data_IF_611449204213
#
_entry.id   IF_611449204213
#
_cell.length_a   1.000
_cell.length_b   1.000
_cell.length_c   1.000
_cell.angle_alpha   90.00
_cell.angle_beta   90.00
_cell.angle_gamma   90.00
#
_symmetry.space_group_name_H-M   'P 1'
#
loop_
_entity.id
_entity.type
_entity.pdbx_description
1 polymer ?
#
# COMPACT_ATOMS: atom_id res chain seq x y z
N UNK A 1 -50.22 -2.14 -0.11
CA UNK A 1 -49.87 -3.33 -0.25
C UNK A 1 -48.81 -3.37 -1.14
N UNK A 2 -47.59 -3.13 -1.02
CA UNK A 2 -46.05 -3.22 -1.84
C UNK A 2 -45.74 -4.88 -1.25
N UNK A 3 -45.68 -5.16 -2.62
CA UNK A 3 -44.80 -6.73 -2.12
C UNK A 3 -43.50 -6.52 -2.40
N UNK A 4 -42.63 -6.33 -0.84
CA UNK A 4 -41.16 -6.56 -1.15
C UNK A 4 -41.04 -8.15 -1.26
N UNK A 5 -40.05 -7.89 -2.87
CA UNK A 5 -39.52 -9.49 -3.22
C UNK A 5 -37.97 -9.21 -2.84
N UNK A 6 -38.31 -10.12 -1.72
CA UNK A 6 -36.80 -10.66 -0.92
C UNK A 6 -36.11 -11.41 -1.76
N UNK A 7 -34.83 -10.67 -2.60
CA UNK A 7 -34.28 -11.12 -2.94
C UNK A 7 -32.95 -12.07 -2.47
N UNK A 8 -33.62 -13.60 -2.26
CA UNK A 8 -32.45 -14.64 -1.84
C UNK A 8 -31.35 -13.91 -2.44
N UNK A 9 -30.42 -14.15 -1.86
CA UNK A 9 -28.55 -14.38 -2.54
C UNK A 9 -28.80 -15.93 -2.18
N UNK A 10 -29.04 -16.99 -2.63
CA UNK A 10 -28.20 -18.14 -2.70
C UNK A 10 -26.95 -18.29 -2.78
N UNK A 11 -26.11 -17.98 -1.39
CA UNK A 11 -24.36 -18.06 -1.97
C UNK A 11 -24.41 -19.15 -2.83
N UNK A 12 -24.17 -18.84 -3.47
CA UNK A 12 -23.42 -19.92 -4.69
C UNK A 12 -21.85 -20.08 -4.51
N UNK A 13 -22.23 -21.45 -4.08
CA UNK A 13 -20.65 -22.29 -3.12
C UNK A 13 -19.74 -22.27 -4.59
N UNK A 14 -18.65 -21.50 -4.32
CA UNK A 14 -17.81 -21.89 -5.10
C UNK A 14 -16.96 -23.36 -5.45
N UNK A 15 -17.04 -23.89 -6.26
CA UNK A 15 -16.26 -25.30 -6.70
C UNK A 15 -15.27 -24.77 -5.99
N UNK A 16 -14.63 -25.96 -5.12
CA UNK A 16 -13.79 -26.23 -4.42
C UNK A 16 -12.81 -26.29 -5.49
N UNK A 17 -11.88 -25.63 -5.86
CA UNK A 17 -10.51 -25.99 -6.58
C UNK A 17 -10.03 -27.39 -6.76
N UNK A 18 -10.17 -28.07 -7.53
CA UNK A 18 -9.48 -29.39 -7.59
C UNK A 18 -8.02 -29.12 -8.08
N UNK A 19 -7.30 -29.99 -6.83
CA UNK A 19 -5.85 -29.72 -6.63
C UNK A 19 -5.77 -30.17 -7.94
N UNK A 20 -4.58 -29.21 -9.20
CA UNK A 20 -4.10 -29.43 -10.40
C UNK A 20 -2.97 -31.17 -10.37
N UNK A 21 -3.24 -31.89 -11.43
CA UNK A 21 -2.21 -33.03 -11.42
C UNK A 21 -1.12 -32.60 -11.81
N UNK A 22 -0.42 -31.63 -12.11
CA UNK A 22 0.82 -30.83 -11.74
C UNK A 22 0.76 -29.81 -11.35
N UNK A 23 0.99 -30.00 -9.81
CA UNK A 23 1.48 -29.22 -8.68
C UNK A 23 2.56 -27.70 -8.86
N UNK A 24 3.56 -28.37 -9.75
CA UNK A 24 4.79 -27.37 -10.10
C UNK A 24 4.25 -26.66 -11.30
N UNK A 25 3.95 -26.99 -12.45
CA UNK A 25 3.27 -26.32 -13.52
C UNK A 25 2.13 -25.38 -12.66
N UNK A 26 1.28 -25.60 -11.82
CA UNK A 26 0.10 -24.74 -11.49
C UNK A 26 0.87 -23.38 -10.78
N UNK A 27 1.64 -23.77 -9.72
CA UNK A 27 2.73 -23.07 -9.30
C UNK A 27 3.20 -21.97 -9.92
N UNK A 28 4.13 -22.16 -10.88
CA UNK A 28 4.97 -21.34 -12.14
C UNK A 28 3.89 -20.44 -12.51
N UNK A 29 2.72 -20.95 -12.99
CA UNK A 29 1.90 -20.34 -13.76
C UNK A 29 1.25 -18.94 -13.00
N UNK A 30 0.52 -19.45 -11.61
CA UNK A 30 0.33 -18.30 -10.69
C UNK A 30 1.33 -17.23 -10.52
N UNK A 31 2.41 -18.27 -10.14
CA UNK A 31 3.78 -17.20 -9.71
C UNK A 31 3.96 -15.98 -10.96
N UNK A 32 3.86 -16.57 -12.13
CA UNK A 32 3.70 -15.58 -13.44
C UNK A 32 2.99 -14.39 -13.08
N UNK A 33 1.91 -15.03 -13.10
CA UNK A 33 0.42 -14.06 -13.18
C UNK A 33 0.05 -13.01 -11.89
N UNK A 34 1.16 -13.17 -10.70
CA UNK A 34 1.82 -12.33 -9.67
C UNK A 34 3.06 -11.76 -9.94
N UNK A 35 3.44 -11.78 -10.88
CA UNK A 35 4.71 -11.11 -11.21
C UNK A 35 4.04 -10.11 -12.55
N UNK A 36 3.47 -10.15 -12.95
CA UNK A 36 2.65 -9.25 -13.93
C UNK A 36 1.69 -8.43 -13.84
N UNK A 37 1.06 -8.77 -11.93
CA UNK A 37 0.33 -8.06 -11.81
C UNK A 37 1.52 -6.88 -10.80
N UNK A 38 2.42 -6.86 -10.28
CA UNK A 38 3.42 -5.73 -9.54
C UNK A 38 3.14 -4.45 -10.53
N UNK A 39 3.59 -4.51 -11.70
CA UNK A 39 3.81 -2.94 -12.31
C UNK A 39 2.23 -2.62 -12.55
N UNK A 40 1.26 -3.11 -12.62
CA UNK A 40 -0.11 -2.72 -12.68
C UNK A 40 -0.37 -2.03 -11.58
N UNK A 41 -0.14 -2.88 -10.00
CA UNK A 41 -0.03 -2.22 -9.23
C UNK A 41 0.16 -0.95 -8.53
N UNK A 42 1.56 -1.04 -8.78
CA UNK A 42 2.52 0.08 -8.80
C UNK A 42 2.20 1.12 -9.63
N UNK A 43 1.74 1.01 -10.82
CA UNK A 43 0.97 2.09 -11.66
C UNK A 43 -0.46 2.68 -11.23
N UNK A 44 -1.23 2.41 -10.70
CA UNK A 44 -2.23 2.29 -9.87
C UNK A 44 -2.32 3.03 -8.46
N UNK A 45 -1.05 2.28 -7.69
CA UNK A 45 -0.71 2.99 -6.82
C UNK A 45 -0.19 4.26 -6.92
N UNK A 46 0.55 4.72 -7.75
CA UNK A 46 1.14 5.75 -8.01
C UNK A 46 -0.20 7.16 -8.55
N UNK A 47 -1.28 6.55 -9.05
CA UNK A 47 -2.31 7.46 -9.50
C UNK A 47 -3.73 7.15 -8.11
N UNK A 48 -3.12 6.70 -7.03
CA UNK A 48 -3.43 6.91 -6.01
C UNK A 48 -4.92 5.59 -5.83
N UNK A 49 -4.40 4.77 -6.69
CA UNK A 49 -5.34 3.42 -6.18
C UNK A 49 -4.72 2.41 -5.29
N UNK A 50 -5.07 2.00 -4.68
CA UNK A 50 -4.73 1.24 -3.67
C UNK A 50 -5.65 -0.14 -3.69
N UNK A 51 -4.67 -1.00 -4.40
CA UNK A 51 -5.84 -2.64 -4.49
C UNK A 51 -5.28 -3.26 -3.61
N UNK A 52 -6.59 -4.17 -3.11
CA UNK A 52 -6.48 -5.15 -1.83
C UNK A 52 -7.16 -5.92 -2.04
N UNK A 53 -6.55 -7.48 -1.40
CA UNK A 53 -7.66 -8.23 -0.88
C UNK A 53 -7.93 -8.50 0.56
N UNK A 54 -9.14 -8.07 0.82
CA UNK A 54 -9.76 -8.55 2.05
C UNK A 54 -8.72 -7.52 2.97
N UNK A 55 -9.08 -6.63 2.69
CA UNK A 55 -8.58 -5.74 3.64
C UNK A 55 -6.81 -5.44 3.37
N UNK A 56 -5.95 -6.05 2.64
CA UNK A 56 -4.53 -6.39 2.52
C UNK A 56 -4.65 -5.84 1.30
N UNK A 57 -3.54 -4.79 1.46
CA UNK A 57 -2.86 -4.43 0.38
C UNK A 57 -2.10 -4.89 -0.41
N UNK A 58 -1.58 -4.62 -1.52
CA UNK A 58 -0.56 -5.45 -2.41
C UNK A 58 0.04 -4.25 -2.75
N UNK A 59 0.18 -3.43 -2.53
CA UNK A 59 0.97 -2.60 -2.55
C UNK A 59 3.03 -2.62 -2.35
N UNK A 60 3.56 -2.90 -3.32
CA UNK A 60 5.06 -3.12 -2.80
C UNK A 60 5.50 -4.41 -1.82
N UNK A 61 3.86 -5.45 -2.62
CA UNK A 61 3.85 -6.60 -2.42
C UNK A 61 5.09 -7.70 -3.09
N UNK A 62 5.65 -8.35 -2.89
CA UNK A 62 6.43 -9.59 -3.90
C UNK A 62 5.31 -10.79 -4.34
N UNK A 63 5.29 -10.78 -5.59
CA UNK A 63 5.13 -12.11 -6.17
C UNK A 63 4.23 -13.06 -4.99
N UNK A 64 5.26 -13.90 -4.25
CA UNK A 64 4.66 -14.78 -3.39
C UNK A 64 4.03 -13.92 -2.56
N UNK A 65 4.30 -12.89 -1.67
CA UNK A 65 3.34 -11.99 -0.91
C UNK A 65 2.24 -12.27 -1.59
N UNK A 66 2.01 -11.54 -3.28
CA UNK A 66 0.66 -11.08 -3.42
C UNK A 66 -0.29 -13.12 -3.82
N UNK A 67 0.62 -14.23 -4.16
CA UNK A 67 -0.24 -15.17 -3.98
C UNK A 67 -0.82 -15.51 -2.67
N UNK A 68 0.21 -15.69 -1.11
CA UNK A 68 -0.40 -15.49 0.21
C UNK A 68 -1.71 -14.77 -0.03
N UNK A 69 -1.47 -13.72 -0.34
CA UNK A 69 -2.88 -13.20 -0.22
C UNK A 69 -3.85 -13.55 -0.54
N UNK A 70 -3.81 -13.97 -2.13
CA UNK A 70 -4.89 -14.53 -2.29
C UNK A 70 -5.24 -16.41 -1.86
N UNK A 71 -4.24 -17.12 -1.22
CA UNK A 71 -4.73 -17.84 -0.65
C UNK A 71 -5.27 -17.69 1.11
N UNK A 72 -4.92 -16.64 1.50
CA UNK A 72 -5.42 -15.96 2.48
C UNK A 72 -7.57 -16.26 2.82
N UNK A 73 -7.69 -16.25 1.63
CA UNK A 73 -9.11 -15.30 1.42
C UNK A 73 -9.93 -16.96 1.90
N UNK A 74 -9.25 -18.37 1.94
CA UNK A 74 -9.91 -19.24 2.03
C UNK A 74 -9.95 -18.93 4.16
N UNK A 75 -9.37 -18.60 4.22
CA UNK A 75 -9.40 -18.25 6.12
C UNK A 75 -10.41 -17.85 6.27
N UNK A 76 -10.88 -16.48 5.95
CA UNK A 76 -11.21 -15.18 6.15
C UNK A 76 -13.15 -15.58 5.51
N UNK A 77 -12.99 -16.40 4.62
CA UNK A 77 -14.46 -15.95 3.38
C UNK A 77 -14.45 -17.53 3.39
N UNK A 78 -13.87 -18.81 3.72
CA UNK A 78 -13.73 -19.97 3.24
C UNK A 78 -14.13 -19.92 1.62
N UNK A 79 -13.98 -19.33 0.99
CA UNK A 79 -13.83 -18.82 -0.62
C UNK A 79 -12.21 -18.83 -1.48
N UNK A 80 -12.13 -19.82 -2.66
CA UNK A 80 -10.86 -20.11 -3.13
C UNK A 80 -10.75 -18.92 -3.86
N UNK A 81 -9.50 -18.01 -4.01
CA UNK A 81 -9.55 -16.79 -4.76
C UNK A 81 -7.90 -17.44 -5.43
N UNK A 82 -8.13 -17.30 -6.91
CA UNK A 82 -7.31 -17.77 -7.75
C UNK A 82 -6.63 -16.10 -8.48
N UNK A 83 -4.97 -16.49 -8.40
CA UNK A 83 -4.49 -14.71 -9.30
C UNK A 83 -5.35 -14.90 -10.84
N UNK A 84 -5.63 -15.77 -11.46
CA UNK A 84 -6.31 -15.89 -12.65
C UNK A 84 -7.05 -15.57 -12.64
N UNK A 85 -8.33 -15.17 -11.43
CA UNK A 85 -9.51 -14.46 -11.54
C UNK A 85 -9.34 -12.64 -11.52
N UNK A 86 -8.18 -12.73 -10.61
CA UNK A 86 -7.82 -11.32 -10.02
C UNK A 86 -7.23 -10.56 -11.03
N UNK A 87 -5.82 -10.98 -12.03
CA UNK A 87 -5.36 -10.47 -13.19
C UNK A 87 -6.03 -9.94 -13.86
N UNK A 88 -6.83 -10.39 -14.77
CA UNK A 88 -7.66 -9.83 -15.72
C UNK A 88 -8.70 -8.80 -15.37
N UNK A 89 -9.06 -8.70 -14.05
CA UNK A 89 -9.84 -7.38 -13.19
C UNK A 89 -9.05 -6.50 -13.24
N UNK A 90 -7.61 -6.51 -12.79
CA UNK A 90 -6.53 -5.52 -12.19
C UNK A 90 -6.11 -5.14 -13.41
N UNK A 91 -6.25 -6.24 -14.81
CA UNK A 91 -5.65 -4.97 -16.00
C UNK A 91 -6.63 -4.62 -16.64
N UNK A 92 -7.70 -5.02 -16.62
CA UNK A 92 -8.62 -3.83 -17.04
C UNK A 92 -9.13 -2.37 -16.33
N UNK A 93 -9.17 -2.74 -14.69
CA UNK A 93 -8.87 -1.75 -13.34
C UNK A 93 -7.92 -0.38 -13.97
N UNK A 94 -6.83 -0.82 -14.44
CA UNK A 94 -5.49 -0.63 -15.18
C UNK A 94 -5.97 0.59 -16.25
N UNK A 95 -6.97 0.36 -17.01
CA UNK A 95 -7.23 0.99 -17.95
C UNK A 95 -8.03 2.30 -17.77
N UNK A 96 -8.92 2.31 -16.41
CA UNK A 96 -9.62 3.39 -16.10
C UNK A 96 -9.24 4.61 -15.70
N UNK A 97 -10.06 5.35 -16.03
CA UNK A 97 -10.03 6.94 -15.48
C UNK A 97 -10.26 7.09 -13.79
N UNK A 98 -9.67 6.55 -12.49
CA UNK A 98 -9.84 6.07 -11.17
C UNK A 98 -9.10 7.39 -11.02
N UNK A 99 -8.94 7.59 -9.82
CA UNK A 99 -8.37 8.28 -8.49
C UNK A 99 -9.08 8.74 -7.49
N UNK A 100 -8.08 8.16 -6.14
CA UNK A 100 -7.58 7.99 -4.60
C UNK A 100 -8.94 7.63 -4.33
N UNK A 101 -8.52 5.91 -4.45
CA UNK A 101 -10.02 5.03 -4.18
C UNK A 101 -9.09 3.80 -3.63
N UNK A 102 -9.63 3.08 -2.86
CA UNK A 102 -9.25 1.38 -2.39
C UNK A 102 -10.25 0.72 -2.92
N UNK A 103 -9.30 0.04 -4.11
CA UNK A 103 -10.41 -1.26 -4.45
C UNK A 103 -10.15 -2.57 -3.34
N UNK A 104 -10.70 -3.38 -3.25
CA UNK A 104 -10.70 -4.50 -2.75
C UNK A 104 -11.25 -5.64 -3.85
N UNK A 105 -10.07 -6.08 -4.86
CA UNK A 105 -10.66 -7.05 -5.97
C UNK A 105 -10.62 -8.21 -5.70
N UNK A 106 -10.51 -8.60 -3.93
CA UNK A 106 -10.35 -9.60 -3.48
C UNK A 106 -12.15 -9.87 -3.27
N UNK A 107 -12.82 -9.29 -3.06
CA UNK A 107 -14.34 -9.03 -2.66
C UNK A 107 -14.63 -9.33 -3.70
N UNK A 108 -14.57 -8.40 -5.25
CA UNK A 108 -15.02 -8.25 -6.01
C UNK A 108 -14.89 -9.69 -6.99
N UNK A 109 -13.79 -9.89 -6.77
CA UNK A 109 -13.53 -11.34 -7.47
C UNK A 109 -14.34 -12.57 -6.99
N UNK A 110 -14.41 -12.83 -5.37
CA UNK A 110 -15.59 -13.44 -4.88
C UNK A 110 -16.65 -13.27 -5.29
N UNK A 111 -17.59 -12.13 -5.44
CA UNK A 111 -18.71 -11.78 -5.71
C UNK A 111 -19.36 -11.98 -6.65
N UNK A 112 -18.07 -12.17 -8.17
CA UNK A 112 -18.67 -12.55 -8.95
C UNK A 112 -19.08 -13.57 -9.33
N UNK A 113 -20.36 -14.07 -9.96
CA UNK A 113 -21.34 -14.66 -10.08
C UNK A 113 -21.03 -15.81 -10.83
N UNK A 114 -20.51 -15.28 -12.25
CA UNK A 114 -20.27 -15.42 -13.50
C UNK A 114 -18.88 -15.79 -13.47
N UNK A 115 -18.12 -16.13 -13.05
CA UNK A 115 -16.41 -15.73 -13.07
C UNK A 115 -16.30 -17.14 -14.21
N UNK A 116 -16.64 -18.25 -13.93
CA UNK A 116 -15.82 -19.53 -15.08
C UNK A 116 -16.80 -19.17 -16.21
N UNK A 117 -17.72 -18.18 -16.40
CA UNK A 117 -18.17 -17.88 -17.70
C UNK A 117 -17.58 -17.31 -18.40
N UNK A 118 -17.21 -15.87 -17.98
CA UNK A 118 -16.78 -14.38 -17.89
C UNK A 118 -14.95 -14.36 -18.34
N UNK A 119 -14.33 -15.53 -17.45
CA UNK A 119 -12.79 -15.20 -17.54
C UNK A 119 -12.23 -15.58 -19.04
N UNK A 120 -12.95 -15.80 -20.07
CA UNK A 120 -12.32 -15.93 -21.13
C UNK A 120 -12.86 -14.96 -22.12
N UNK A 121 -13.94 -13.79 -21.90
CA UNK A 121 -14.56 -13.18 -22.23
C UNK A 121 -14.02 -11.61 -21.61
N UNK A 122 -13.66 -10.73 -22.34
CA UNK A 122 -12.70 -9.54 -21.71
C UNK A 122 -14.42 -8.49 -21.92
N UNK A 123 -14.72 -8.36 -22.16
CA UNK A 123 -16.51 -7.77 -22.61
C UNK A 123 -16.90 -7.76 -21.38
N UNK A 124 -17.49 -8.99 -20.92
CA UNK A 124 -17.82 -9.10 -19.71
C UNK A 124 -17.75 -9.53 -18.37
N UNK A 125 -16.23 -9.42 -18.75
CA UNK A 125 -15.40 -8.57 -17.34
C UNK A 125 -15.43 -6.99 -17.07
N UNK A 126 -15.14 -6.54 -18.36
CA UNK A 126 -14.71 -5.19 -18.11
C UNK A 126 -16.88 -4.74 -17.68
N UNK A 127 -17.51 -5.06 -18.44
CA UNK A 127 -19.11 -4.60 -17.55
C UNK A 127 -19.28 -4.95 -16.45
N UNK A 128 -19.19 -5.88 -15.82
CA UNK A 128 -18.92 -6.58 -14.16
C UNK A 128 -17.96 -5.45 -13.51
N UNK A 129 -16.95 -5.32 -13.60
CA UNK A 129 -15.91 -4.20 -13.05
C UNK A 129 -16.91 -2.50 -13.04
N UNK A 130 -16.94 -2.47 -14.34
CA UNK A 130 -17.82 -1.18 -14.39
C UNK A 130 -18.99 -0.82 -13.33
N UNK A 131 -19.63 -2.16 -13.31
CA UNK A 131 -20.87 -1.99 -12.54
C UNK A 131 -20.50 -2.05 -11.16
N UNK A 132 -19.95 -2.47 -10.52
CA UNK A 132 -18.88 -2.53 -9.30
C UNK A 132 -18.24 -1.51 -9.05
N UNK A 133 -17.37 -0.42 -9.48
CA UNK A 133 -16.84 0.64 -9.50
C UNK A 133 -17.46 1.40 -10.00
N UNK A 134 -18.68 1.59 -10.24
CA UNK A 134 -19.86 2.53 -10.79
C UNK A 134 -19.42 4.08 -9.61
N UNK A 135 -19.78 3.48 -8.61
CA UNK A 135 -19.72 4.81 -7.94
C UNK A 135 -18.75 5.34 -7.39
N UNK A 136 -17.35 5.00 -7.85
CA UNK A 136 -15.90 5.61 -8.01
C UNK A 136 -15.27 5.74 -9.71
N UNK A 137 -16.05 5.53 -10.69
CA UNK A 137 -15.45 6.28 -11.49
C UNK A 137 -15.92 7.21 -11.89
N UNK A 138 -14.66 8.23 -12.55
CA UNK A 138 -14.65 10.02 -12.99
C UNK A 138 -15.15 10.33 -12.05
N UNK A 139 -14.71 10.22 -10.59
CA UNK A 139 -14.66 10.94 -9.28
C UNK A 139 -13.44 11.98 -9.68
N UNK A 140 -13.38 12.70 -8.94
CA UNK A 140 -12.55 14.16 -9.05
C UNK A 140 -12.37 13.75 -7.49
N UNK A 141 -10.27 13.98 -8.01
CA UNK A 141 -9.30 13.31 -7.22
C UNK A 141 -9.56 14.75 -6.05
N UNK A 142 -9.51 14.30 -4.70
CA UNK A 142 -9.64 15.10 -3.35
C UNK A 142 -8.25 15.42 -2.79
N UNK A 143 -7.11 14.37 -3.69
CA UNK A 143 -5.47 14.73 -3.44
C UNK A 143 -4.98 15.88 -3.26
N UNK A 144 -4.32 16.48 -1.99
CA UNK A 144 -3.64 17.86 -2.67
C UNK A 144 -2.51 17.20 -3.74
N UNK A 145 -2.02 18.38 -4.49
CA UNK A 145 -1.27 18.28 -5.44
C UNK A 145 0.21 17.78 -4.61
N UNK A 146 0.70 18.26 -3.50
CA UNK A 146 1.76 17.98 -2.84
C UNK A 146 1.13 17.34 -1.47
N UNK A 147 2.17 16.44 -1.63
CA UNK A 147 1.73 15.40 0.19
C UNK A 147 2.52 16.69 1.19
N UNK A 148 1.64 16.25 2.01
CA UNK A 148 1.62 17.30 3.12
C UNK A 148 3.12 16.82 3.48
N UNK A 149 3.91 17.73 4.45
CA UNK A 149 5.07 17.41 5.11
C UNK A 149 4.78 17.09 6.61
N UNK A 150 5.38 15.71 6.58
CA UNK A 150 5.48 15.79 8.23
C UNK A 150 6.95 15.82 9.12
N UNK A 151 7.04 16.19 10.21
CA UNK A 151 7.73 16.51 11.14
C UNK A 151 7.63 15.74 12.54
N UNK A 152 8.39 14.97 13.15
CA UNK A 152 8.55 13.84 13.97
C UNK A 152 9.19 14.39 15.51
N UNK A 153 8.66 15.12 16.00
CA UNK A 153 9.05 15.80 17.55
C UNK A 153 9.60 14.51 18.05
N UNK A 154 10.88 14.26 18.81
CA UNK A 154 11.52 12.93 19.25
C UNK A 154 11.44 11.78 18.41
N UNK A 155 12.87 11.18 18.53
CA UNK A 155 13.03 9.71 17.62
C UNK A 155 13.52 9.07 18.88
N UNK A 156 12.77 8.61 19.60
CA UNK A 156 13.01 7.08 20.36
C UNK A 156 12.20 5.89 19.63
N UNK A 157 11.86 5.29 20.03
CA UNK A 157 11.47 3.60 19.41
C UNK A 157 10.08 3.83 19.02
N UNK A 158 9.01 4.52 19.53
CA UNK A 158 7.83 4.85 18.66
C UNK A 158 8.73 5.57 17.53
N UNK A 159 9.23 7.13 17.30
CA UNK A 159 9.10 8.03 16.47
C UNK A 159 10.47 7.12 15.13
N UNK A 160 11.03 6.28 15.42
CA UNK A 160 12.09 5.38 14.81
C UNK A 160 10.49 3.97 13.80
N UNK A 161 10.11 3.80 14.77
CA UNK A 161 9.02 2.91 14.09
C UNK A 161 8.09 3.76 12.90
N UNK A 162 7.94 4.89 13.26
CA UNK A 162 7.24 5.85 12.22
C UNK A 162 7.86 5.93 11.79
N UNK A 163 9.09 6.34 11.86
CA UNK A 163 9.98 6.89 10.23
C UNK A 163 9.81 6.17 9.40
N UNK A 164 10.41 4.73 9.75
CA UNK A 164 10.49 3.54 9.32
C UNK A 164 9.45 3.52 8.11
N UNK A 165 8.15 2.84 8.97
CA UNK A 165 6.56 3.14 8.12
C UNK A 165 6.74 4.17 6.75
N UNK A 166 6.65 5.32 7.35
CA UNK A 166 6.57 6.32 6.13
C UNK A 166 8.05 6.69 4.96
N UNK A 167 9.48 5.86 5.48
CA UNK A 167 9.88 5.89 4.67
C UNK A 167 9.73 4.36 3.20
N UNK A 168 9.43 3.64 4.09
CA UNK A 168 9.24 2.13 3.32
C UNK A 168 8.26 2.12 2.19
N UNK A 169 6.98 3.38 2.34
CA UNK A 169 5.81 3.19 1.26
C UNK A 169 6.30 4.74 0.08
N UNK A 170 7.78 5.26 0.82
CA UNK A 170 7.76 6.41 -0.10
C UNK A 170 7.49 6.71 -1.18
N UNK A 171 7.02 7.40 -1.92
CA UNK A 171 6.59 7.39 -3.69
C UNK A 171 5.43 8.27 -3.69
N UNK A 172 5.64 8.53 -5.38
CA UNK A 172 3.88 9.48 -5.84
C UNK A 172 3.02 9.68 -5.41
N UNK A 173 3.16 8.14 -4.77
CA UNK A 173 1.21 7.87 -4.60
C UNK A 173 0.94 8.42 -2.78
N UNK A 174 2.28 9.00 -2.06
CA UNK A 174 1.85 9.20 -0.73
C UNK A 174 0.84 10.23 -0.65
N UNK A 175 0.43 10.37 0.80
CA UNK A 175 0.10 11.73 0.93
C UNK A 175 0.67 12.68 1.69
N UNK A 176 1.67 11.48 2.41
CA UNK A 176 2.56 12.28 3.53
C UNK A 176 4.42 11.91 2.87
N UNK A 177 5.18 13.12 3.38
CA UNK A 177 6.44 13.06 3.02
C UNK A 177 7.12 13.48 4.83
N UNK A 178 8.04 12.19 5.16
CA UNK A 178 8.98 12.86 6.27
C UNK A 178 10.00 13.64 5.91
N UNK A 179 9.85 15.00 6.43
CA UNK A 179 11.07 16.05 6.10
C UNK A 179 12.19 16.32 7.07
N UNK A 180 11.79 16.22 8.66
CA UNK A 180 12.03 16.63 9.23
C UNK A 180 11.86 15.79 10.75
N UNK A 181 12.61 15.30 11.77
CA UNK A 181 12.67 15.11 12.60
C UNK A 181 13.81 15.93 13.78
N UNK A 182 12.75 16.99 14.59
CA UNK A 182 12.84 17.29 15.63
C UNK A 182 13.71 16.50 17.29
N UNK A 183 14.89 16.59 17.39
CA UNK A 183 15.42 16.09 18.97
C UNK A 183 16.16 17.22 19.42
N UNK A 184 16.39 16.96 20.80
CA UNK A 184 17.29 17.57 22.06
C UNK A 184 18.56 17.13 21.48
N UNK A 185 19.51 17.78 21.06
CA UNK A 185 21.01 17.04 21.01
C UNK A 185 21.88 16.47 21.95
N UNK A 186 22.07 15.35 21.99
CA UNK A 186 22.98 14.62 23.02
C UNK A 186 24.20 14.98 22.95
N UNK A 187 24.78 14.20 22.01
CA UNK A 187 26.70 13.91 21.82
C UNK A 187 26.72 14.57 20.32
N UNK A 188 28.24 14.71 20.24
CA UNK A 188 28.73 15.44 18.87
C UNK A 188 28.46 14.48 17.76
N UNK A 189 28.10 12.85 18.13
CA UNK A 189 27.83 11.70 17.23
C UNK A 189 26.43 11.13 16.99
N UNK A 190 25.94 12.23 17.34
CA UNK A 190 24.51 12.51 18.46
C UNK A 190 23.74 11.36 16.81
N UNK A 191 23.85 12.26 15.47
CA UNK A 191 23.24 12.06 13.85
C UNK A 191 23.81 10.10 14.06
N UNK A 192 24.64 9.72 14.00
CA UNK A 192 24.96 8.62 13.66
C UNK A 192 24.48 7.17 14.62
N UNK A 193 24.42 7.90 16.04
CA UNK A 193 23.78 7.52 16.50
C UNK A 193 21.99 6.47 16.59
N UNK A 194 21.51 7.81 15.90
CA UNK A 194 20.38 8.01 15.43
C UNK A 194 19.94 6.84 13.94
N UNK A 195 21.03 7.76 13.38
CA UNK A 195 20.86 6.34 12.15
C UNK A 195 21.04 4.84 12.60
N UNK A 196 21.93 4.59 13.36
CA UNK A 196 22.05 3.30 13.47
C UNK A 196 21.05 2.55 14.34
N UNK A 197 20.51 3.30 15.61
CA UNK A 197 19.30 3.06 15.91
C UNK A 197 18.21 2.89 15.06
N UNK A 198 18.16 3.45 14.12
CA UNK A 198 16.99 3.15 13.30
C UNK A 198 16.99 2.34 12.07
N UNK A 199 18.23 1.64 11.50
CA UNK A 199 18.50 0.42 10.74
C UNK A 199 18.73 -0.33 12.13
N UNK A 200 18.60 -0.74 13.17
CA UNK A 200 18.93 -1.91 14.10
C UNK A 200 17.61 -1.40 14.73
N UNK A 201 16.32 -2.27 15.31
CA UNK A 201 15.73 -2.00 16.46
C UNK A 201 16.16 -3.84 17.33
N UNK A 202 16.06 -3.58 18.06
CA UNK A 202 15.80 -4.59 18.95
C UNK A 202 14.56 -5.63 19.20
N UNK A 203 13.48 -4.76 19.12
CA UNK A 203 12.23 -5.43 18.82
C UNK A 203 12.00 -5.71 17.53
N UNK A 204 11.88 -4.36 16.68
CA UNK A 204 10.97 -4.77 15.29
C UNK A 204 12.24 -5.60 14.44
N UNK A 205 13.28 -5.94 14.81
CA UNK A 205 14.17 -6.67 13.85
C UNK A 205 14.78 -5.38 12.84
N UNK A 206 16.08 -5.49 11.69
CA UNK A 206 16.71 -4.82 11.51
C UNK A 206 15.31 -3.45 10.22
N UNK A 207 15.62 -2.71 9.64
CA UNK A 207 15.40 -2.01 8.95
C UNK A 207 15.38 -2.48 7.58
N UNK A 208 14.41 -2.56 6.74
CA UNK A 208 14.52 -3.26 5.52
C UNK A 208 14.73 -1.98 4.29
N UNK A 209 15.80 -1.55 4.41
CA UNK A 209 16.38 -0.22 3.92
C UNK A 209 17.70 0.45 3.65
N UNK A 210 17.37 1.37 3.54
CA UNK A 210 19.24 2.18 3.38
C UNK A 210 18.77 3.42 4.40
N UNK A 211 19.89 3.37 5.21
CA UNK A 211 20.55 4.92 6.33
C UNK A 211 21.55 5.24 5.85
N UNK A 212 21.77 6.80 5.50
CA UNK A 212 22.59 7.29 4.97
C UNK A 212 22.83 8.80 6.34
N UNK A 213 24.17 9.11 6.81
CA UNK A 213 24.05 10.54 7.29
C UNK A 213 24.80 10.67 6.21
N UNK A 214 23.95 12.49 6.07
CA UNK A 214 24.78 13.75 5.76
C UNK A 214 25.20 14.36 6.63
N UNK A 215 26.53 14.46 7.35
CA UNK A 215 27.28 15.03 8.27
C UNK A 215 26.74 16.64 7.65
N UNK A 216 27.79 17.23 6.25
CA UNK A 216 27.43 18.66 6.50
C UNK A 216 26.07 19.37 6.62
N UNK A 217 25.35 18.63 6.18
CA UNK A 217 23.55 19.10 6.36
C UNK A 217 23.09 18.90 7.58
N UNK A 218 23.54 17.94 8.15
CA UNK A 218 22.59 17.83 9.46
C UNK A 218 21.20 16.56 9.11
N UNK A 219 21.77 15.56 8.15
CA UNK A 219 20.29 15.49 7.39
C UNK A 219 20.43 13.60 7.75
N UNK A 220 19.55 13.05 7.35
CA UNK A 220 19.38 11.62 7.56
C UNK A 220 18.80 11.25 5.87
N UNK A 221 19.34 10.66 4.86
CA UNK A 221 18.75 9.97 4.09
C UNK A 221 18.52 8.53 4.10
N UNK A 222 16.99 8.59 4.08
CA UNK A 222 16.44 6.93 4.35
C UNK A 222 15.80 7.06 2.91
N UNK A 223 16.29 5.62 1.98
CA UNK A 223 15.46 5.16 1.09
C UNK A 223 15.45 6.22 0.05
N UNK A 224 16.45 7.09 -0.21
CA UNK A 224 16.72 7.82 -0.48
C UNK A 224 15.83 9.31 -0.71
N UNK A 225 14.80 9.15 0.28
CA UNK A 225 14.44 10.69 0.95
C UNK A 225 15.13 11.43 1.71
N UNK A 226 15.52 12.72 1.52
CA UNK A 226 16.08 13.53 3.00
C UNK A 226 15.51 14.27 3.76
N UNK A 227 16.15 13.66 5.18
CA UNK A 227 15.05 14.34 6.26
C UNK A 227 16.27 14.90 7.02
N UNK A 228 15.65 16.33 7.46
CA UNK A 228 16.39 17.10 8.65
C UNK A 228 16.65 16.39 9.91
N UNK A 229 17.73 16.78 10.50
CA UNK A 229 17.65 16.75 11.63
C UNK A 229 18.13 17.55 12.45
N UNK A 230 16.83 18.38 13.02
CA UNK A 230 16.96 19.50 13.75
C UNK A 230 17.37 19.37 15.39
N UNK A 231 18.24 20.30 15.51
CA UNK A 231 18.41 20.61 17.18
C UNK A 231 17.65 21.27 17.91
N UNK A 232 16.46 21.22 18.48
CA UNK A 232 15.80 22.04 19.64
C UNK A 232 15.23 21.24 21.07
N UNK A 233 14.85 21.96 21.66
CA UNK A 233 13.66 21.94 22.89
C UNK A 233 12.64 21.07 22.94
N UNK A 234 12.24 22.15 22.11
CA UNK A 234 10.63 22.15 21.76
C UNK A 234 10.54 22.46 20.19
N UNK A 235 8.89 21.61 19.88
CA UNK A 235 8.96 21.82 18.09
C UNK A 235 8.80 23.54 17.85
N UNK A 236 8.00 23.82 18.93
CA UNK A 236 7.94 25.54 19.03
C UNK A 236 8.98 26.70 18.57
N UNK A 237 9.77 26.14 19.01
CA UNK A 237 11.03 26.90 18.70
C UNK A 237 11.77 26.86 17.11
N UNK A 238 11.35 25.71 16.62
CA UNK A 238 11.74 26.03 15.41
C UNK A 238 11.35 26.42 14.29
N UNK A 239 11.89 27.68 13.51
CA UNK A 239 11.39 27.92 12.24
C UNK A 239 11.22 27.21 11.16
N UNK A 240 10.38 26.05 11.09
CA UNK A 240 10.61 25.30 10.31
C UNK A 240 10.73 25.78 8.51
N UNK A 241 10.75 26.62 7.93
CA UNK A 241 10.59 27.63 6.39
C UNK A 241 11.87 27.88 6.15
N UNK A 242 12.51 27.94 7.98
CA UNK A 242 14.12 27.81 7.19
C UNK A 242 15.16 26.66 6.76
N UNK A 243 14.13 25.78 7.08
CA UNK A 243 14.49 24.35 6.71
C UNK A 243 13.38 24.28 5.11
N UNK A 244 13.24 25.02 4.71
CA UNK A 244 12.21 24.30 3.09
C UNK A 244 10.89 23.83 3.08
N UNK A 245 10.92 23.69 4.97
CA UNK A 245 9.31 22.73 5.55
C UNK A 245 8.32 23.95 5.20
N UNK A 246 7.46 23.63 4.58
CA UNK A 246 5.82 24.75 4.36
C UNK A 246 4.78 23.79 5.39
N UNK A 247 4.21 24.26 6.00
CA UNK A 247 3.12 24.16 7.18
C UNK A 247 2.90 22.52 6.93
N UNK A 248 4.22 22.27 8.21
CA UNK A 248 4.33 20.99 8.30
C UNK A 248 3.09 20.22 9.54
N UNK A 249 2.58 19.18 9.44
CA UNK A 249 2.11 18.45 10.60
C UNK A 249 3.21 17.71 11.32
N UNK A 250 3.31 18.79 12.85
CA UNK A 250 4.01 17.63 13.67
C UNK A 250 3.49 16.57 14.16
N UNK A 251 4.63 15.56 14.68
CA UNK A 251 3.52 14.55 15.82
C UNK A 251 5.39 14.41 16.58
N UNK A 252 4.40 14.62 17.76
CA UNK A 252 4.83 14.50 18.93
C UNK A 252 4.60 12.84 19.62
N UNK A 253 5.72 12.49 19.76
CA UNK A 253 5.96 10.83 19.90
C UNK A 253 6.80 10.57 21.31
#
# INVERSE_FOLDING_TARGET
>A
MSDKKDINFQSTERQKRILPEDSFGDWKWREALAELMVPLIGSLYRNGINIMIYGKSLVNESPVSIMKAHRFVRQVDNNELSESETFPMIQYISTLDLKDCEIDIGEIAVKCPFFNEIKDDQSKISDYINSELNSVINKKSNRPKEPKNIVLYGFGRIGRLVARMMTQTTGPGNYFILKAIVIRKGSEDDIFKRASLLTRDSVHGPFDGTVRVDEENSNLVINGNVVNVIYASSPEEVNYSDHGIKDPIVIDN
#
